data_IF_946863879588
#
_entry.id   IF_946863879588
#
_cell.length_a   1.000
_cell.length_b   1.000
_cell.length_c   1.000
_cell.angle_alpha   90.00
_cell.angle_beta   90.00
_cell.angle_gamma   90.00
#
_symmetry.space_group_name_H-M   'P 1'
#
loop_
_entity.id
_entity.type
_entity.pdbx_description
1 polymer ?
#
# COMPACT_ATOMS: atom_id res chain seq x y z
N UNK A 1 4.60 7.58 -5.90
CA UNK A 1 4.71 7.22 -6.92
C UNK A 1 3.24 6.17 -7.69
N UNK A 2 3.00 6.60 -8.85
CA UNK A 2 1.53 6.14 -8.92
C UNK A 2 1.75 4.36 -9.15
N UNK A 3 0.22 3.95 -9.01
CA UNK A 3 -0.09 2.69 -9.24
C UNK A 3 0.70 1.90 -9.86
N UNK A 4 0.57 1.85 -10.87
CA UNK A 4 1.37 0.73 -11.77
C UNK A 4 2.99 0.95 -11.24
N UNK A 5 3.85 1.81 -10.79
CA UNK A 5 5.23 1.81 -10.08
C UNK A 5 4.90 0.94 -9.29
N UNK A 6 3.68 1.31 -7.94
CA UNK A 6 3.74 0.37 -6.80
C UNK A 6 3.54 -1.23 -7.51
N UNK A 7 2.97 -1.02 -8.21
CA UNK A 7 2.32 -2.69 -8.70
C UNK A 7 3.45 -3.46 -9.23
N UNK A 8 4.59 -2.59 -9.90
CA UNK A 8 5.87 -3.40 -10.49
C UNK A 8 6.73 -3.73 -9.66
N UNK A 9 6.59 -2.45 -8.05
CA UNK A 9 7.59 -2.71 -7.06
C UNK A 9 7.49 -3.60 -6.07
N UNK A 10 6.01 -3.82 -5.75
CA UNK A 10 5.66 -4.85 -5.29
C UNK A 10 5.64 -6.44 -6.05
N UNK A 11 5.57 -6.52 -7.29
CA UNK A 11 5.76 -7.77 -7.72
C UNK A 11 7.04 -8.11 -7.59
N UNK A 12 7.84 -7.17 -7.83
CA UNK A 12 9.57 -7.26 -7.17
C UNK A 12 9.52 -7.70 -6.54
N UNK A 13 9.16 -7.19 -5.24
CA UNK A 13 9.43 -7.79 -3.66
C UNK A 13 9.19 -9.15 -3.54
N UNK A 14 7.75 -9.86 -4.04
CA UNK A 14 7.39 -11.01 -4.20
C UNK A 14 8.07 -12.00 -4.63
N UNK A 15 8.38 -11.45 -6.24
CA UNK A 15 9.54 -12.39 -6.91
C UNK A 15 10.92 -12.68 -6.19
N UNK A 16 10.92 -11.84 -5.39
CA UNK A 16 12.64 -11.90 -4.80
C UNK A 16 11.87 -13.14 -3.79
N UNK A 17 11.69 -12.50 -3.32
CA UNK A 17 11.06 -13.59 -2.18
C UNK A 17 11.13 -15.19 -2.87
N UNK A 18 10.08 -15.66 -3.43
CA UNK A 18 10.34 -16.41 -4.27
C UNK A 18 11.43 -17.02 -5.15
N UNK A 19 12.41 -16.29 -5.54
CA UNK A 19 13.40 -16.59 -5.92
C UNK A 19 14.38 -16.91 -4.84
N UNK A 20 14.73 -15.94 -3.70
CA UNK A 20 15.01 -16.82 -2.32
C UNK A 20 14.60 -18.23 -1.43
N UNK A 21 13.32 -18.55 -1.97
CA UNK A 21 12.66 -19.07 -1.29
C UNK A 21 13.45 -21.15 -2.15
N UNK A 22 13.03 -20.75 -3.51
CA UNK A 22 13.58 -21.53 -4.50
C UNK A 22 15.07 -22.05 -4.39
N UNK A 23 16.06 -20.93 -4.49
CA UNK A 23 17.71 -20.53 -4.22
C UNK A 23 17.99 -21.85 -2.66
N UNK A 24 17.05 -21.19 -1.80
CA UNK A 24 17.45 -22.02 -0.84
C UNK A 24 17.32 -23.57 -0.84
N UNK A 25 16.51 -24.14 -1.24
CA UNK A 25 16.09 -25.19 -1.54
C UNK A 25 16.73 -26.25 -2.51
N UNK A 26 17.11 -25.44 -3.48
CA UNK A 26 18.13 -25.77 -4.69
C UNK A 26 19.52 -26.31 -4.06
N UNK A 27 19.96 -24.92 -3.31
CA UNK A 27 21.06 -25.47 -2.52
C UNK A 27 20.76 -26.53 -1.14
N UNK A 28 20.26 -26.49 -0.74
CA UNK A 28 19.89 -27.78 0.19
C UNK A 28 19.67 -29.11 -0.71
N UNK A 29 19.34 -29.50 -1.66
CA UNK A 29 19.14 -30.57 -2.39
C UNK A 29 20.34 -30.53 -3.75
N UNK A 30 21.36 -29.67 -4.13
CA UNK A 30 22.78 -29.51 -3.85
C UNK A 30 23.41 -30.30 -3.19
N UNK A 31 23.53 -30.22 -2.15
CA UNK A 31 24.23 -30.66 -1.19
C UNK A 31 23.93 -32.14 -0.65
N UNK A 32 22.49 -32.60 -0.57
CA UNK A 32 22.23 -33.45 -0.27
C UNK A 32 22.90 -34.86 -1.75
N UNK A 33 22.56 -34.08 -2.38
CA UNK A 33 22.71 -34.84 -4.39
C UNK A 33 24.06 -35.24 -4.02
N UNK A 34 25.02 -34.61 -3.10
CA UNK A 34 26.55 -34.86 -3.24
C UNK A 34 27.19 -35.81 -1.85
N UNK A 35 26.46 -36.47 -1.08
CA UNK A 35 26.08 -37.17 -0.42
C UNK A 35 25.62 -38.81 -0.79
N UNK A 36 26.36 -39.94 -0.71
CA UNK A 36 26.23 -41.07 -1.28
C UNK A 36 25.06 -42.24 -0.68
N UNK A 37 24.63 -41.60 0.52
CA UNK A 37 23.74 -42.89 0.99
C UNK A 37 22.27 -41.52 0.91
N UNK A 38 22.47 -40.71 0.92
CA UNK A 38 21.00 -39.75 0.26
C UNK A 38 20.78 -40.83 -1.28
N UNK A 39 21.96 -40.58 -2.05
CA UNK A 39 22.23 -40.96 -3.26
C UNK A 39 21.25 -42.46 -3.53
N UNK A 40 21.80 -43.07 -2.69
CA UNK A 40 21.02 -44.93 -2.69
C UNK A 40 20.31 -44.75 -2.29
N UNK A 41 19.50 -43.93 -1.15
CA UNK A 41 18.20 -43.85 -0.65
C UNK A 41 16.97 -43.40 -1.74
N UNK A 42 17.31 -42.64 -2.27
CA UNK A 42 16.79 -41.60 -3.26
C UNK A 42 16.48 -42.31 -4.55
N UNK A 43 17.46 -43.11 -4.47
CA UNK A 43 17.36 -44.58 -6.01
C UNK A 43 16.77 -45.51 -5.70
N UNK A 44 16.69 -45.85 -4.07
CA UNK A 44 16.00 -47.08 -3.76
C UNK A 44 14.51 -46.82 -4.10
N UNK A 45 14.10 -45.65 -3.32
CA UNK A 45 12.93 -44.85 -3.42
C UNK A 45 12.04 -45.37 -4.04
N UNK A 46 12.84 -44.44 -5.40
CA UNK A 46 12.33 -44.38 -6.85
C UNK A 46 12.14 -45.78 -7.30
N UNK A 47 12.91 -46.71 -7.03
CA UNK A 47 13.03 -48.11 -8.12
C UNK A 47 11.61 -48.52 -7.54
N UNK A 48 11.42 -48.69 -5.89
CA UNK A 48 10.78 -49.32 -5.26
C UNK A 48 8.74 -48.52 -5.70
N UNK A 49 9.01 -47.43 -5.92
CA UNK A 49 7.66 -46.35 -6.48
C UNK A 49 7.39 -47.24 -7.44
N UNK A 50 8.45 -47.31 -9.15
CA UNK A 50 7.96 -47.93 -10.06
C UNK A 50 7.65 -49.36 -9.94
N UNK A 51 8.27 -50.16 -9.65
CA UNK A 51 8.20 -51.54 -9.26
C UNK A 51 6.44 -51.27 -8.62
N UNK A 52 6.24 -50.94 -8.37
CA UNK A 52 4.68 -50.27 -7.39
C UNK A 52 3.86 -50.18 -8.37
N UNK A 53 4.15 -49.55 -9.59
CA UNK A 53 3.58 -49.08 -10.30
C UNK A 53 3.37 -50.08 -11.55
N UNK A 54 4.46 -50.42 -11.42
CA UNK A 54 4.29 -52.08 -12.61
C UNK A 54 3.60 -53.52 -12.76
N UNK A 55 3.57 -53.63 -11.23
CA UNK A 55 3.83 -54.59 -10.38
C UNK A 55 1.95 -55.04 -10.06
N UNK A 56 1.56 -56.11 -10.00
CA UNK A 56 -0.03 -56.59 -9.54
C UNK A 56 -0.02 -57.63 -8.40
N UNK A 57 -1.16 -57.63 -7.76
CA UNK A 57 -1.01 -58.93 -6.59
C UNK A 57 -0.05 -58.82 -5.60
N UNK A 58 0.81 -60.11 -5.50
CA UNK A 58 1.64 -60.02 -4.31
C UNK A 58 2.87 -59.02 -4.49
N UNK A 59 3.18 -58.91 -5.90
CA UNK A 59 4.73 -57.99 -6.01
C UNK A 59 4.42 -56.79 -5.86
N UNK A 60 3.10 -55.89 -5.68
CA UNK A 60 2.56 -54.80 -5.36
C UNK A 60 2.81 -54.62 -3.65
N UNK A 61 2.26 -55.76 -2.81
CA UNK A 61 2.50 -55.86 -1.81
C UNK A 61 3.94 -55.74 -0.84
N UNK A 62 5.18 -56.07 -1.58
CA UNK A 62 6.27 -55.93 -1.54
C UNK A 62 6.79 -54.61 -1.76
N UNK A 63 6.46 -54.52 -3.05
CA UNK A 63 7.07 -52.93 -3.72
C UNK A 63 6.65 -51.61 -2.47
N UNK A 64 4.97 -51.78 -1.73
CA UNK A 64 4.62 -51.28 -0.91
C UNK A 64 5.64 -51.06 0.59
N UNK A 65 5.79 -52.18 0.97
CA UNK A 65 6.70 -52.41 1.92
C UNK A 65 8.43 -51.95 1.19
N UNK A 66 8.75 -51.65 0.13
CA UNK A 66 9.79 -51.34 0.12
C UNK A 66 9.62 -49.81 0.32
N UNK A 67 8.97 -49.48 -0.14
CA UNK A 67 8.47 -47.81 -0.19
C UNK A 67 8.53 -47.22 1.11
N UNK A 68 8.24 -48.08 2.24
CA UNK A 68 8.16 -47.80 3.75
C UNK A 68 8.78 -47.77 4.13
N UNK A 69 10.07 -48.62 3.87
CA UNK A 69 11.22 -49.14 4.03
C UNK A 69 12.59 -47.62 3.80
N UNK A 70 11.74 -47.29 2.29
CA UNK A 70 13.19 -46.54 1.99
C UNK A 70 12.36 -45.04 2.42
N UNK A 71 11.38 -45.10 2.72
CA UNK A 71 10.66 -43.51 3.41
C UNK A 71 11.28 -43.28 4.70
N UNK A 72 11.21 -44.06 5.77
CA UNK A 72 11.50 -44.53 6.93
C UNK A 72 12.93 -43.92 7.36
N UNK A 73 13.96 -44.41 6.01
CA UNK A 73 15.47 -44.38 5.93
C UNK A 73 15.85 -42.55 5.68
N UNK A 74 14.55 -42.23 4.82
CA UNK A 74 14.98 -40.42 4.24
C UNK A 74 14.78 -40.17 5.59
N UNK A 75 14.02 -40.20 6.57
CA UNK A 75 13.46 -39.28 7.49
C UNK A 75 14.00 -39.75 8.39
N UNK A 76 14.72 -40.42 8.82
CA UNK A 76 15.96 -40.86 9.40
C UNK A 76 17.14 -40.60 9.11
N UNK A 77 17.50 -40.48 8.10
CA UNK A 77 18.86 -39.26 7.34
C UNK A 77 18.40 -37.54 7.49
N UNK A 78 17.65 -37.71 7.04
CA UNK A 78 17.11 -35.67 7.51
C UNK A 78 17.01 -35.33 8.65
N UNK A 79 16.45 -36.01 9.59
CA UNK A 79 16.57 -36.02 10.82
C UNK A 79 18.25 -36.30 11.78
N UNK A 80 18.75 -37.00 11.10
CA UNK A 80 20.71 -36.75 11.40
C UNK A 80 21.43 -35.76 11.03
N UNK A 81 21.04 -34.92 9.69
CA UNK A 81 21.21 -33.64 9.29
C UNK A 81 20.73 -32.46 9.38
N UNK A 82 19.95 -32.81 10.91
CA UNK A 82 18.85 -31.35 11.07
C UNK A 82 18.05 -30.69 10.25
N UNK A 83 17.45 -31.90 8.98
CA UNK A 83 16.42 -31.10 7.90
C UNK A 83 15.42 -32.26 8.57
N UNK A 84 14.39 -31.40 7.62
CA UNK A 84 13.12 -32.39 7.28
C UNK A 84 12.43 -32.59 6.32
N UNK A 85 11.40 -33.17 5.55
CA UNK A 85 10.92 -33.38 4.82
C UNK A 85 10.18 -31.72 3.78
N UNK A 86 9.99 -31.21 5.06
CA UNK A 86 9.73 -29.73 4.24
C UNK A 86 10.87 -29.22 3.96
N UNK A 87 11.93 -29.32 4.09
CA UNK A 87 13.12 -28.66 3.85
C UNK A 87 14.17 -28.93 1.76
N UNK A 88 13.30 -30.34 1.51
CA UNK A 88 13.22 -30.78 0.40
C UNK A 88 12.62 -29.78 -0.70
N UNK A 89 11.36 -28.67 -0.07
CA UNK A 89 10.60 -27.86 -0.86
C UNK A 89 10.82 -26.68 -0.90
N UNK A 90 10.78 -25.63 -1.67
CA UNK A 90 10.51 -23.97 -1.28
C UNK A 90 9.89 -23.83 -0.10
N UNK A 91 9.79 -23.37 0.61
CA UNK A 91 8.97 -22.48 1.79
C UNK A 91 8.79 -21.14 0.90
N UNK A 92 7.32 -20.96 0.77
CA UNK A 92 6.98 -19.47 0.29
C UNK A 92 6.25 -18.76 1.51
N UNK A 93 6.70 -17.54 1.24
CA UNK A 93 5.91 -16.68 2.51
C UNK A 93 4.49 -16.51 2.07
N UNK A 94 3.84 -16.41 1.13
CA UNK A 94 2.14 -16.90 0.73
C UNK A 94 1.98 -18.64 0.00
N UNK A 95 1.57 -19.13 1.44
CA UNK A 95 0.84 -20.43 0.20
C UNK A 95 -0.06 -20.67 -0.59
N UNK A 96 -1.05 -19.65 -0.54
CA UNK A 96 -2.02 -19.63 -1.19
C UNK A 96 -1.42 -19.17 -3.48
N UNK A 97 -0.30 -18.53 -3.07
CA UNK A 97 0.03 -18.16 -4.84
C UNK A 97 1.39 -18.59 -4.37
N UNK A 98 2.30 -19.12 -3.83
CA UNK A 98 3.42 -19.39 -3.91
C UNK A 98 4.31 -17.78 -4.44
N UNK A 99 3.94 -17.36 -3.42
CA UNK A 99 4.83 -15.54 -3.57
C UNK A 99 4.59 -15.39 -5.02
N UNK A 100 3.64 -15.69 -6.14
CA UNK A 100 3.72 -14.85 -7.08
C UNK A 100 3.03 -14.16 -7.26
N UNK A 101 1.95 -13.48 -6.17
CA UNK A 101 1.73 -12.41 -6.92
C UNK A 101 -0.04 -12.40 -6.98
N UNK A 102 -0.18 -13.74 -7.76
CA UNK A 102 -1.30 -13.95 -8.51
C UNK A 102 -1.99 -15.16 -8.46
N UNK A 103 -3.00 -15.53 -8.47
CA UNK A 103 -3.77 -16.82 -8.37
C UNK A 103 -5.27 -16.79 -9.86
N UNK A 104 -4.87 -17.32 -10.45
CA UNK A 104 -5.71 -17.54 -11.42
C UNK A 104 -6.15 -16.17 -12.55
N UNK A 105 -4.60 -15.59 -12.58
CA UNK A 105 -5.03 -14.38 -13.00
C UNK A 105 -5.44 -13.18 -12.17
N UNK A 106 -6.47 -13.55 -11.21
CA UNK A 106 -6.76 -12.31 -9.98
C UNK A 106 -5.18 -12.25 -9.15
N UNK A 107 -5.26 -10.96 -8.79
CA UNK A 107 -4.37 -10.58 -7.75
C UNK A 107 -4.35 -11.29 -6.38
N UNK A 108 -3.58 -11.56 -5.85
CA UNK A 108 -3.45 -12.39 -4.51
C UNK A 108 -3.54 -11.10 -3.62
N UNK A 109 -3.91 -11.68 -1.79
CA UNK A 109 -4.00 -10.31 -1.14
C UNK A 109 -2.93 -10.28 -0.33
N UNK A 110 -1.61 -11.09 -0.55
CA UNK A 110 -0.12 -10.76 -0.30
C UNK A 110 0.39 -9.82 -1.72
N UNK A 111 0.20 -9.63 -2.15
CA UNK A 111 0.37 -8.78 -3.17
C UNK A 111 -0.39 -7.47 -3.03
N UNK A 112 -1.45 -7.17 -2.25
CA UNK A 112 -2.28 -6.24 -2.25
C UNK A 112 -1.37 -5.74 -0.96
N UNK A 113 -1.39 -6.66 -0.06
CA UNK A 113 -0.41 -6.14 1.29
C UNK A 113 0.60 -5.44 0.86
N UNK A 114 1.49 -6.13 0.01
CA UNK A 114 2.88 -5.43 -0.30
C UNK A 114 2.63 -4.26 -1.12
N UNK A 115 1.65 -3.85 -1.92
CA UNK A 115 1.05 -2.59 -2.51
C UNK A 115 1.03 -1.82 -1.17
N UNK A 116 0.35 -2.00 -0.25
CA UNK A 116 -0.31 -0.96 0.56
C UNK A 116 0.60 -0.86 1.27
N UNK A 117 1.89 -1.74 1.91
CA UNK A 117 3.30 -1.28 2.72
C UNK A 117 3.85 0.00 1.70
N UNK A 118 3.83 -0.63 0.78
CA UNK A 118 4.51 0.82 -0.61
C UNK A 118 3.58 1.98 -0.34
N UNK A 119 2.21 1.84 -0.37
CA UNK A 119 1.65 3.35 -0.18
C UNK A 119 1.61 3.55 0.74
N UNK A 120 2.19 3.29 2.31
CA UNK A 120 2.24 4.00 3.47
C UNK A 120 2.99 4.43 3.41
N UNK A 121 4.44 3.60 3.11
CA UNK A 121 5.63 4.16 3.41
C UNK A 121 6.18 5.91 2.76
N UNK A 122 5.22 5.59 1.25
CA UNK A 122 5.66 6.96 0.47
C UNK A 122 4.14 7.55 0.43
N UNK A 123 3.58 7.18 1.24
CA UNK A 123 2.35 8.44 1.69
C UNK A 123 2.65 9.49 2.70
N UNK A 124 3.97 9.48 3.53
CA UNK A 124 4.22 10.82 4.37
C UNK A 124 3.01 10.29 5.47
N UNK A 125 2.03 9.40 5.77
CA UNK A 125 1.18 9.27 6.61
C UNK A 125 1.94 8.70 8.06
N UNK A 126 2.52 9.24 9.16
CA UNK A 126 2.97 9.39 9.99
C UNK A 126 2.49 8.30 11.56
N UNK A 127 0.66 8.32 11.77
CA UNK A 127 0.13 7.98 12.31
C UNK A 127 -0.96 6.81 12.10
N UNK A 128 -1.11 5.55 11.64
CA UNK A 128 -1.12 4.81 11.53
C UNK A 128 -2.61 4.45 12.65
N UNK A 129 -2.82 4.69 13.85
CA UNK A 129 -4.11 4.55 14.73
C UNK A 129 -4.97 5.57 14.30
N UNK A 130 -4.58 6.69 13.56
CA UNK A 130 -5.97 7.82 13.36
C UNK A 130 -6.83 7.46 11.94
N UNK A 131 -7.70 6.74 12.08
CA UNK A 131 -9.07 5.66 11.36
C UNK A 131 -10.02 6.67 12.06
N UNK A 132 -10.82 5.74 11.16
CA UNK A 132 -12.56 6.27 11.57
C UNK A 132 -12.73 5.16 12.88
N UNK A 133 -12.41 4.02 12.77
CA UNK A 133 -12.66 3.23 13.86
C UNK A 133 -12.03 3.67 15.47
N UNK A 134 -11.19 4.27 15.64
CA UNK A 134 -10.21 4.82 16.67
C UNK A 134 -10.99 6.15 16.57
N UNK A 135 -11.15 6.96 16.08
CA UNK A 135 -11.89 8.41 15.82
C UNK A 135 -12.91 8.54 17.26
N UNK A 136 -12.23 9.65 18.43
CA UNK A 136 -13.47 9.33 19.74
C UNK A 136 -13.52 10.90 19.05
N UNK A 137 -15.26 11.22 18.34
CA UNK A 137 -15.76 12.35 18.52
C UNK A 137 -16.72 12.00 18.91
N UNK A 138 -16.90 13.37 19.95
CA UNK A 138 -18.29 13.18 20.81
C UNK A 138 -19.47 14.21 20.02
N UNK A 139 -19.09 15.49 19.36
CA UNK A 139 -19.84 16.39 18.99
C UNK A 139 -20.42 15.45 17.42
N UNK A 140 -22.02 15.55 17.64
CA UNK A 140 -22.72 14.79 16.92
C UNK A 140 -22.51 15.58 15.49
N UNK A 141 -22.26 16.50 15.05
CA UNK A 141 -22.16 17.42 13.77
C UNK A 141 -20.58 16.89 13.50
N UNK A 142 -19.48 16.89 14.21
CA UNK A 142 -18.57 16.39 13.81
C UNK A 142 -18.63 14.79 13.37
N UNK A 143 -19.27 13.85 14.26
CA UNK A 143 -19.48 12.47 13.65
C UNK A 143 -20.11 12.35 12.83
N UNK A 144 -20.69 13.02 12.18
CA UNK A 144 -21.62 13.30 10.61
C UNK A 144 -20.85 14.11 9.92
N UNK A 145 -20.18 14.66 9.60
CA UNK A 145 -18.85 15.19 8.92
C UNK A 145 -18.01 13.94 8.77
N UNK A 146 -17.75 13.46 9.96
CA UNK A 146 -16.78 11.87 9.65
C UNK A 146 -17.12 10.94 8.83
N UNK A 147 -19.05 10.55 9.09
CA UNK A 147 -18.91 9.54 8.59
C UNK A 147 -19.32 10.05 6.86
N UNK A 148 -19.41 11.42 6.95
CA UNK A 148 -19.61 11.58 5.47
C UNK A 148 -18.28 11.25 4.57
N UNK A 149 -17.49 12.02 5.24
CA UNK A 149 -16.41 11.73 4.60
C UNK A 149 -15.48 10.19 4.43
N UNK A 150 -15.72 9.37 5.77
CA UNK A 150 -15.34 7.97 5.23
C UNK A 150 -16.06 7.52 3.87
N UNK A 151 -17.44 8.11 3.86
CA UNK A 151 -18.47 7.62 2.74
C UNK A 151 -17.73 8.28 1.20
N UNK A 152 -17.05 9.45 1.16
CA UNK A 152 -16.14 9.81 -0.19
C UNK A 152 -15.19 8.74 0.00
N UNK A 153 -14.37 8.48 0.67
CA UNK A 153 -13.38 8.03 0.61
C UNK A 153 -14.05 6.58 0.00
N UNK A 154 -15.06 6.12 0.28
CA UNK A 154 -15.34 4.54 0.11
C UNK A 154 -15.80 4.89 -1.45
N UNK A 155 -16.41 5.72 -1.93
CA UNK A 155 -17.28 5.73 -3.19
C UNK A 155 -16.30 6.26 -4.16
N UNK A 156 -15.13 6.56 -3.83
CA UNK A 156 -14.46 7.57 -4.99
C UNK A 156 -15.25 8.58 -5.63
N UNK A 157 -14.53 9.55 -6.25
CA UNK A 157 -14.80 10.15 -7.46
C UNK A 157 -15.12 12.17 -6.69
N UNK A 158 -15.12 12.20 -5.30
CA UNK A 158 -15.62 13.43 -4.71
C UNK A 158 -14.21 13.98 -3.75
N UNK A 159 -14.09 15.28 -4.13
CA UNK A 159 -13.15 15.83 -3.10
C UNK A 159 -13.79 16.03 -1.68
N UNK A 160 -12.93 16.57 -0.92
CA UNK A 160 -13.20 16.88 0.63
C UNK A 160 -12.52 18.62 0.87
N UNK A 161 -12.86 19.40 1.15
CA UNK A 161 -12.58 20.40 1.73
C UNK A 161 -13.25 20.42 3.27
N UNK A 162 -12.08 20.29 4.11
CA UNK A 162 -12.55 20.71 5.44
C UNK A 162 -11.88 21.76 6.15
N UNK A 163 -13.11 22.84 6.66
CA UNK A 163 -12.38 24.45 7.45
C UNK A 163 -13.01 23.78 9.00
N UNK A 164 -12.21 24.70 9.48
CA UNK A 164 -12.66 24.95 10.72
C UNK A 164 -11.47 25.10 11.60
N UNK A 165 -11.53 25.74 13.33
CA UNK A 165 -10.39 26.44 14.14
C UNK A 165 -9.38 25.28 14.30
N UNK A 166 -7.82 25.60 14.09
CA UNK A 166 -7.08 25.39 14.98
C UNK A 166 -7.38 24.28 16.47
N UNK A 167 -7.20 22.51 16.22
CA UNK A 167 -7.25 21.80 16.77
C UNK A 167 -8.81 21.16 16.91
N UNK A 168 -9.42 21.54 16.26
CA UNK A 168 -10.59 20.70 16.16
C UNK A 168 -11.50 19.53 15.16
N UNK A 169 -9.55 19.08 15.09
CA UNK A 169 -9.46 17.64 14.84
C UNK A 169 -9.41 17.81 12.84
N UNK A 170 -9.27 18.33 12.51
CA UNK A 170 -9.00 18.04 10.75
C UNK A 170 -8.15 17.55 10.50
N UNK A 171 -6.81 17.39 10.82
CA UNK A 171 -5.25 16.84 10.49
C UNK A 171 -5.74 15.40 11.07
N UNK A 172 -6.53 14.95 11.94
CA UNK A 172 -6.97 13.69 12.37
C UNK A 172 -7.95 13.34 11.53
N UNK A 173 -8.60 13.96 11.07
CA UNK A 173 -9.80 13.07 9.86
C UNK A 173 -8.85 12.97 8.72
N UNK A 174 -8.37 14.10 8.19
CA UNK A 174 -7.72 14.16 6.68
C UNK A 174 -6.17 12.37 7.13
N UNK A 175 -5.89 12.77 8.06
CA UNK A 175 -5.25 10.97 7.78
C UNK A 175 -6.05 10.09 8.11
N UNK A 176 -7.20 10.18 8.86
CA UNK A 176 -8.21 9.13 8.63
C UNK A 176 -8.44 8.71 7.39
N UNK A 177 -8.82 9.64 6.51
CA UNK A 177 -9.22 9.48 5.13
C UNK A 177 -7.48 8.85 4.50
N UNK A 178 -6.35 9.08 4.41
CA UNK A 178 -5.28 8.47 4.53
C UNK A 178 -5.56 7.65 4.34
N UNK A 179 -5.22 6.75 5.14
CA UNK A 179 -5.22 5.60 5.67
C UNK A 179 -6.50 4.71 5.00
N UNK A 180 -7.93 4.93 5.28
CA UNK A 180 -8.59 4.28 4.55
C UNK A 180 -8.35 4.08 3.28
N UNK A 181 -8.09 5.28 2.40
CA UNK A 181 -7.40 5.02 0.81
C UNK A 181 -6.46 4.21 0.86
N UNK A 182 -6.04 4.03 1.38
CA UNK A 182 -4.32 2.82 2.00
C UNK A 182 -4.95 1.74 1.54
N UNK A 183 -5.79 1.68 2.16
CA UNK A 183 -6.29 0.36 2.90
C UNK A 183 -7.16 -0.43 1.30
N UNK A 184 -7.83 0.67 0.91
CA UNK A 184 -8.28 0.59 -0.94
C UNK A 184 -7.84 0.22 -1.55
N UNK A 185 -6.29 -0.16 -1.49
CA UNK A 185 -5.12 0.44 -2.53
C UNK A 185 -4.90 1.50 -3.10
N UNK A 186 -5.63 2.24 -3.15
CA UNK A 186 -4.95 3.85 -3.68
C UNK A 186 -3.60 4.34 -3.92
N UNK A 187 -2.83 4.85 -4.53
CA UNK A 187 -1.94 6.06 -3.84
C UNK A 187 -2.42 7.09 -3.01
N UNK A 188 -1.84 7.19 -2.23
CA UNK A 188 -2.16 8.38 -1.02
C UNK A 188 -0.64 9.39 -1.02
N UNK A 189 -0.74 10.36 -1.11
CA UNK A 189 0.29 11.08 -0.75
C UNK A 189 -0.33 11.81 0.10
N UNK A 190 0.37 12.27 1.17
CA UNK A 190 -0.08 13.69 2.40
C UNK A 190 0.67 14.44 2.71
N UNK A 191 0.67 15.61 2.74
CA UNK A 191 1.71 16.82 2.51
C UNK A 191 1.08 18.17 3.07
N UNK A 192 1.57 18.95 3.92
CA UNK A 192 1.64 20.15 4.23
C UNK A 192 1.32 21.41 3.15
N UNK A 193 0.31 22.12 2.94
CA UNK A 193 0.68 23.58 2.11
C UNK A 193 1.99 24.04 1.97
N UNK A 194 2.33 24.37 2.65
CA UNK A 194 4.03 24.58 3.41
C UNK A 194 5.08 23.51 2.21
N UNK A 195 4.85 22.39 2.48
CA UNK A 195 5.44 21.54 1.61
C UNK A 195 5.54 21.68 0.12
N UNK A 196 4.03 21.70 0.06
CA UNK A 196 3.53 21.89 -1.56
C UNK A 196 3.95 23.17 -2.34
N UNK A 197 3.72 24.58 -1.54
CA UNK A 197 4.44 25.34 -2.06
C UNK A 197 6.24 25.14 -1.98
N UNK A 198 6.69 24.56 -1.21
CA UNK A 198 8.58 24.35 -1.37
C UNK A 198 8.61 23.22 -2.65
N UNK A 199 7.66 22.43 -3.36
CA UNK A 199 7.78 21.37 -3.96
C UNK A 199 7.62 22.29 -5.61
N UNK A 200 6.29 23.57 -5.29
CA UNK A 200 6.31 24.30 -6.42
C UNK A 200 7.68 25.21 -7.19
N UNK A 201 7.69 25.99 -6.10
CA UNK A 201 9.30 26.50 -6.08
C UNK A 201 10.52 25.70 -6.81
N UNK A 202 10.42 24.54 -6.18
CA UNK A 202 11.80 23.55 -6.82
C UNK A 202 11.17 23.40 -8.04
N UNK A 203 10.11 22.68 -8.64
CA UNK A 203 9.61 22.83 -9.84
C UNK A 203 9.77 23.78 -10.42
N UNK A 204 9.82 24.79 -10.07
CA UNK A 204 9.91 26.38 -11.01
C UNK A 204 11.79 26.52 -11.55
N UNK A 205 12.16 26.46 -10.35
CA UNK A 205 13.58 26.71 -10.49
C UNK A 205 14.28 25.11 -11.34
N UNK A 206 13.77 24.28 -11.87
CA UNK A 206 14.57 23.10 -11.58
C UNK A 206 14.70 22.64 -13.97
N UNK A 207 15.59 21.92 -13.85
CA UNK A 207 14.82 21.31 -15.34
C UNK A 207 13.59 20.78 -15.79
N UNK A 208 13.47 20.44 -17.09
CA UNK A 208 12.18 19.75 -17.43
C UNK A 208 12.01 18.59 -16.97
N UNK A 209 12.90 17.86 -17.17
CA UNK A 209 12.88 16.55 -16.51
C UNK A 209 12.68 16.57 -14.75
N UNK A 210 13.18 16.98 -13.96
CA UNK A 210 13.03 17.01 -12.67
C UNK A 210 11.82 17.87 -12.54
N UNK A 211 11.32 19.28 -13.01
CA UNK A 211 9.98 19.63 -13.30
C UNK A 211 8.84 18.52 -13.38
N UNK A 212 8.77 18.09 -14.14
CA UNK A 212 8.03 17.14 -14.63
C UNK A 212 7.87 16.12 -13.16
N UNK A 213 8.83 15.34 -12.91
CA UNK A 213 8.96 14.41 -12.02
C UNK A 213 8.06 14.97 -10.35
N UNK A 214 8.80 16.33 -10.62
CA UNK A 214 7.99 16.94 -9.04
C UNK A 214 6.13 16.99 -8.67
N UNK A 215 5.84 17.91 -10.57
CA UNK A 215 4.58 17.92 -10.54
C UNK A 215 3.90 16.69 -10.74
N UNK A 216 4.37 15.63 -11.51
CA UNK A 216 3.52 14.37 -11.63
C UNK A 216 3.53 13.40 -10.34
N UNK A 217 4.33 13.48 -8.78
CA UNK A 217 4.42 13.16 -7.61
C UNK A 217 3.10 13.69 -7.08
N UNK A 218 2.63 14.77 -7.18
CA UNK A 218 1.30 15.41 -7.04
C UNK A 218 0.86 15.18 -7.77
N UNK A 219 0.07 15.28 -9.20
CA UNK A 219 -0.43 14.94 -9.54
C UNK A 219 -1.34 13.52 -10.22
N UNK A 220 -0.69 12.40 -9.99
CA UNK A 220 -0.39 11.22 -10.56
C UNK A 220 -1.29 10.38 -9.54
N UNK A 221 -1.03 10.29 -8.31
CA UNK A 221 -1.32 9.43 -7.08
C UNK A 221 -3.02 9.53 -7.22
N UNK A 222 -3.47 8.50 -6.73
CA UNK A 222 -5.44 8.45 -6.61
C UNK A 222 -5.74 9.74 -5.71
N UNK A 223 -5.05 9.71 -4.90
CA UNK A 223 -5.37 10.82 -3.44
C UNK A 223 -4.67 11.55 -3.01
N UNK A 224 -4.63 13.02 -3.03
CA UNK A 224 -3.94 13.98 -2.78
C UNK A 224 -4.29 14.48 -1.66
N UNK A 225 -3.71 14.64 -0.17
CA UNK A 225 -4.23 15.14 0.64
C UNK A 225 -3.22 16.25 1.23
N UNK A 226 -3.85 17.33 1.59
CA UNK A 226 -3.11 18.96 1.38
C UNK A 226 -3.38 19.33 3.16
N UNK A 227 -2.59 19.08 3.71
CA UNK A 227 -2.88 19.96 5.40
C UNK A 227 -2.94 21.37 5.30
N UNK A 228 -3.41 22.06 6.34
CA UNK A 228 -3.32 23.20 6.51
C UNK A 228 -3.34 23.78 5.82
N UNK A 229 -3.64 24.20 4.18
CA UNK A 229 -3.47 24.81 3.42
C UNK A 229 -4.09 26.69 3.75
N UNK A 230 -3.49 27.32 3.50
CA UNK A 230 -3.35 28.95 4.10
C UNK A 230 -2.20 29.15 4.87
N UNK A 231 -1.31 28.11 5.27
CA UNK A 231 -0.43 28.61 5.82
C UNK A 231 1.19 28.53 4.79
N UNK A 232 1.21 28.39 3.62
CA UNK A 232 2.48 28.10 2.43
C UNK A 232 2.79 28.97 2.43
N UNK A 233 3.96 29.29 1.58
CA UNK A 233 4.70 30.60 1.31
C UNK A 233 4.18 30.84 0.09
N UNK A 234 3.12 32.42 -0.17
CA UNK A 234 3.16 32.91 -1.57
C UNK A 234 4.67 33.67 -2.48
N UNK A 235 4.69 32.80 -3.07
CA UNK A 235 6.14 33.10 -4.57
C UNK A 235 5.14 33.63 -5.65
N UNK A 236 5.68 35.08 -5.77
CA UNK A 236 4.85 35.62 -6.85
C UNK A 236 5.23 34.45 -8.49
N UNK A 237 4.07 34.94 -8.72
CA UNK A 237 4.20 33.95 -10.09
C UNK A 237 4.03 32.30 -10.09
N UNK A 238 4.31 31.58 -9.20
CA UNK A 238 4.87 30.39 -8.86
C UNK A 238 3.28 29.42 -8.60
N UNK A 239 3.29 29.96 -6.92
CA UNK A 239 2.80 29.96 -5.78
C UNK A 239 0.99 29.49 -6.66
N UNK A 240 0.31 30.33 -7.03
CA UNK A 240 -1.04 30.36 -7.17
C UNK A 240 -0.96 29.68 -8.51
N UNK A 241 0.11 29.76 -9.57
CA UNK A 241 -0.20 29.27 -10.80
C UNK A 241 -0.19 27.41 -10.65
N UNK A 242 0.72 27.51 -10.34
CA UNK A 242 1.13 25.81 -9.78
C UNK A 242 0.41 24.96 -9.15
N UNK A 243 -0.31 25.65 -7.98
CA UNK A 243 -1.88 25.41 -7.63
C UNK A 243 -3.10 25.61 -8.60
N UNK A 244 -3.08 25.96 -9.31
CA UNK A 244 -4.12 26.14 -9.99
C UNK A 244 -3.96 25.01 -11.28
N UNK A 245 -2.83 24.79 -11.44
CA UNK A 245 -2.54 23.98 -12.80
C UNK A 245 -2.59 22.71 -12.21
N UNK A 246 -2.36 22.44 -11.12
CA UNK A 246 -2.38 21.16 -9.82
C UNK A 246 -3.46 20.94 -9.87
N UNK A 247 -4.55 21.68 -9.38
CA UNK A 247 -5.91 21.11 -9.09
C UNK A 247 -6.87 20.78 -10.43
N UNK A 248 -6.01 21.40 -11.01
CA UNK A 248 -6.99 21.41 -12.63
C UNK A 248 -6.95 20.48 -13.22
N UNK A 249 -5.79 19.78 -13.25
CA UNK A 249 -5.39 18.62 -14.05
C UNK A 249 -5.57 17.15 -12.94
N UNK A 250 -5.85 17.30 -11.61
CA UNK A 250 -5.90 16.75 -10.99
C UNK A 250 -7.81 16.17 -10.98
N UNK A 251 -8.70 17.20 -11.61
CA UNK A 251 -10.20 17.19 -11.46
C UNK A 251 -9.78 16.62 -12.79
N UNK A 252 -9.59 16.84 -14.14
CA UNK A 252 -9.70 16.29 -15.14
C UNK A 252 -9.21 14.84 -15.79
N UNK A 253 -7.76 14.59 -14.61
CA UNK A 253 -7.76 12.93 -14.51
C UNK A 253 -8.43 12.31 -13.33
N UNK A 254 -9.86 13.18 -13.01
CA UNK A 254 -10.53 12.59 -11.86
C UNK A 254 -10.20 11.93 -10.74
N UNK A 255 -9.16 12.43 -10.53
CA UNK A 255 -7.99 12.23 -9.07
C UNK A 255 -8.71 13.09 -7.95
N UNK A 256 -8.97 11.79 -6.76
CA UNK A 256 -9.30 12.60 -5.61
C UNK A 256 -8.41 13.36 -5.11
N UNK A 257 -8.41 14.93 -4.24
CA UNK A 257 -7.97 15.79 -3.64
C UNK A 257 -8.54 16.45 -2.37
N UNK A 258 -7.88 16.26 -1.26
CA UNK A 258 -8.61 16.52 0.05
C UNK A 258 -7.90 17.54 1.03
N UNK A 259 -8.34 18.28 1.14
CA UNK A 259 -7.51 19.41 1.75
C UNK A 259 -8.24 20.23 3.40
N UNK A 260 -7.39 20.34 4.14
CA UNK A 260 -7.60 21.05 5.23
C UNK A 260 -7.49 22.25 5.38
N UNK A 261 -8.02 23.31 6.04
CA UNK A 261 -7.49 24.61 6.17
C UNK A 261 -7.84 25.03 7.46
N UNK A 262 -7.67 26.09 8.32
CA UNK A 262 -8.11 27.08 9.12
C UNK A 262 -8.68 28.21 9.20
N UNK A 263 -8.62 28.67 7.62
CA UNK A 263 -9.12 29.44 6.98
C UNK A 263 -10.70 29.29 6.34
N UNK A 264 -11.61 30.65 6.93
CA UNK A 264 -13.26 30.50 6.13
C UNK A 264 -13.09 30.73 4.58
N UNK A 265 -14.19 30.31 4.15
CA UNK A 265 -14.11 30.00 2.49
C UNK A 265 -14.39 32.07 2.41
N UNK A 266 -14.86 32.65 3.27
CA UNK A 266 -14.36 34.12 2.95
C UNK A 266 -13.00 33.98 2.98
N UNK A 267 -11.94 34.08 3.36
CA UNK A 267 -10.87 34.47 3.83
C UNK A 267 -10.24 33.55 3.01
N UNK A 268 -10.61 32.21 2.40
CA UNK A 268 -10.03 31.41 1.13
C UNK A 268 -10.23 32.04 -0.41
N UNK A 269 -11.67 32.92 0.04
CA UNK A 269 -11.88 33.49 -1.53
C UNK A 269 -11.11 34.52 -1.45
N UNK A 270 -10.17 35.62 -0.32
CA UNK A 270 -9.61 36.29 -0.26
C UNK A 270 -8.05 36.13 -0.83
N UNK A 271 -7.64 34.97 -0.49
CA UNK A 271 -6.25 35.06 -0.58
C UNK A 271 -5.98 33.93 -1.97
N UNK A 272 -7.01 34.10 -2.18
CA UNK A 272 -6.93 33.17 -3.96
C UNK A 272 -7.61 33.25 -4.40
N UNK A 273 -6.98 33.42 -6.22
CA UNK A 273 -7.89 34.40 -7.27
C UNK A 273 -9.19 33.05 -7.30
N UNK A 274 -10.13 34.19 -7.77
CA UNK A 274 -11.48 33.27 -8.38
C UNK A 274 -11.46 31.95 -9.08
N UNK A 275 -10.32 31.44 -9.94
CA UNK A 275 -10.13 30.26 -10.76
C UNK A 275 -9.69 29.30 -9.97
N UNK A 276 -8.94 29.13 -8.73
CA UNK A 276 -8.65 28.33 -7.87
C UNK A 276 -9.77 28.51 -7.12
N UNK A 277 -10.71 29.13 -6.40
CA UNK A 277 -11.28 29.38 -5.78
C UNK A 277 -12.72 28.58 -5.45
N UNK A 278 -13.45 28.95 -7.34
CA UNK A 278 -13.92 28.15 -7.81
C UNK A 278 -14.04 26.48 -7.61
N UNK A 279 -13.15 26.31 -8.38
CA UNK A 279 -12.94 24.69 -8.51
C UNK A 279 -12.75 24.01 -6.74
N UNK A 280 -12.06 25.15 -5.85
CA UNK A 280 -12.02 24.27 -4.59
C UNK A 280 -13.44 24.14 -3.75
N UNK A 281 -14.65 24.85 -4.35
CA UNK A 281 -15.66 24.77 -3.32
C UNK A 281 -16.55 24.62 -4.43
N UNK A 282 -16.54 23.93 -5.32
CA UNK A 282 -17.19 23.09 -6.31
C UNK A 282 -18.00 22.62 -6.05
N UNK A 283 -19.35 22.08 -5.36
CA UNK A 283 -20.19 21.33 -4.94
C UNK A 283 -20.56 20.62 -5.35
N UNK A 284 -20.68 20.47 -6.63
CA UNK A 284 -20.71 19.37 -7.96
C UNK A 284 -19.80 18.19 -7.35
N UNK A 285 -18.49 18.52 -6.68
CA UNK A 285 -17.51 17.49 -6.52
C UNK A 285 -16.84 17.29 -5.44
N UNK A 286 -17.15 18.84 -4.63
CA UNK A 286 -16.58 18.73 -3.60
C UNK A 286 -17.30 18.40 -2.50
N UNK A 287 -16.93 17.66 -1.27
CA UNK A 287 -17.72 17.60 -0.08
C UNK A 287 -16.82 19.19 0.69
N UNK A 288 -17.88 19.74 1.25
CA UNK A 288 -17.44 20.62 2.13
C UNK A 288 -17.90 20.78 3.03
N UNK A 289 -16.99 20.61 4.11
CA UNK A 289 -17.60 20.99 6.01
C UNK A 289 -16.97 21.31 6.74
N UNK A 290 -17.70 22.53 7.60
CA UNK A 290 -16.80 22.37 8.72
C UNK A 290 -16.54 21.84 9.72
N UNK A 291 -15.11 21.57 10.56
CA UNK A 291 -15.20 20.83 12.02
C UNK A 291 -15.09 22.27 12.77
N UNK A 292 -16.42 21.84 14.21
CA UNK A 292 -16.57 23.04 15.34
C UNK A 292 -15.95 22.29 16.55
N UNK A 293 -15.73 23.07 17.39
CA UNK A 293 -15.44 22.92 18.99
C UNK A 293 -14.05 23.23 19.34
N UNK A 294 -13.44 23.08 20.83
CA UNK A 294 -12.60 23.18 21.11
C UNK A 294 -11.38 23.00 20.79
N UNK A 295 -10.30 23.79 20.94
CA UNK A 295 -8.68 22.71 20.65
C UNK A 295 -8.78 21.80 21.91
N UNK A 296 -8.54 20.65 20.58
CA UNK A 296 -8.87 19.38 21.14
C UNK A 296 -7.18 18.70 22.15
N UNK A 297 -6.11 19.48 21.91
CA UNK A 297 -4.71 19.25 21.90
C UNK A 297 -4.53 19.98 23.83
N UNK A 298 -5.31 21.30 24.09
CA UNK A 298 -5.72 21.56 25.23
C UNK A 298 -6.76 20.94 26.12
N UNK A 299 -5.76 19.98 27.11
CA UNK A 299 -6.95 19.54 28.21
C UNK A 299 -7.37 20.48 29.21
N UNK A 300 -8.44 20.54 29.33
CA UNK A 300 -9.18 21.65 30.12
C UNK A 300 -8.75 20.67 31.60
N UNK A 301 -7.73 21.97 32.01
CA UNK A 301 -7.04 21.54 33.51
C UNK A 301 -8.40 21.07 34.30
#
# INVERSE_FOLDING_TARGET
MNRQQLLKLATRTLQARKCAAEEKCETTLATLRKDGEWVEIEHGLRKAEIDFVMSDGSSKSLAQKQIAKYKTKRDEFLKAHGLTANDLQPHYSCEVCSDSGYVNGVICSCLNDEIRKLIIAESNVTNPDYTFANAKETNAHNRAVFKKAQQVCLDGGSNILLTGNTGSGKTYLLTACANLSAELNRSVLLVTAYTVSGMFLDAHLSDLATHQAIMDSLIDVDVLLIDDLGTENIYKNVTAEYFFSLINERIARKKQTFISTNLTLTDLRERYDERIFSRLVDQSRTFIAELTGADKRIKKA
#
